data_IF_827633664854
#
_entry.id   IF_827633664854
#
_cell.length_a   1.000
_cell.length_b   1.000
_cell.length_c   1.000
_cell.angle_alpha   90.00
_cell.angle_beta   90.00
_cell.angle_gamma   90.00
#
_symmetry.space_group_name_H-M   'P 1'
#
loop_
_entity.id
_entity.type
_entity.pdbx_description
1 polymer ?
#
# COMPACT_ATOMS: atom_id res chain seq x y z
N UNK A 1 36.97 29.62 -17.99
CA UNK A 1 36.81 28.17 -18.52
C UNK A 1 37.92 27.28 -17.70
N UNK A 2 37.57 26.52 -16.90
CA UNK A 2 38.02 25.89 -15.79
C UNK A 2 37.03 24.43 -16.32
N UNK A 3 38.32 23.27 -16.57
CA UNK A 3 37.96 22.21 -17.06
C UNK A 3 37.61 21.12 -16.04
N UNK A 4 35.93 20.60 -15.52
CA UNK A 4 35.81 20.24 -14.19
C UNK A 4 36.65 18.83 -14.92
N UNK A 5 38.05 18.17 -14.22
CA UNK A 5 38.55 16.72 -14.37
C UNK A 5 37.48 16.18 -13.74
N UNK A 6 36.54 15.43 -13.86
CA UNK A 6 36.36 13.97 -13.29
C UNK A 6 37.56 12.94 -13.08
N UNK A 7 37.71 13.72 -11.92
CA UNK A 7 38.75 12.07 -11.23
C UNK A 7 37.97 11.72 -10.79
N UNK A 8 37.70 10.15 -12.03
CA UNK A 8 37.39 8.99 -11.12
C UNK A 8 38.39 8.10 -10.36
N UNK A 9 38.19 8.87 -9.08
CA UNK A 9 39.14 8.73 -7.94
C UNK A 9 38.23 7.57 -7.53
N UNK A 10 39.28 6.15 -8.04
CA UNK A 10 38.87 4.66 -7.42
C UNK A 10 38.91 4.56 -6.09
N UNK A 11 37.46 4.15 -5.23
CA UNK A 11 37.87 4.64 -4.01
C UNK A 11 38.81 3.97 -2.77
N UNK A 12 39.39 4.29 -2.22
CA UNK A 12 40.62 3.43 -1.70
C UNK A 12 40.40 3.65 0.26
N UNK A 13 40.09 2.73 0.51
CA UNK A 13 39.34 2.24 1.27
C UNK A 13 40.24 2.34 2.71
N UNK A 14 41.75 2.30 2.60
CA UNK A 14 43.01 2.68 3.48
C UNK A 14 43.03 4.35 3.73
N UNK A 15 42.34 5.19 2.97
CA UNK A 15 42.58 6.60 3.12
C UNK A 15 41.39 7.27 3.99
N UNK A 16 40.07 6.42 3.67
CA UNK A 16 39.26 6.66 3.99
C UNK A 16 38.71 6.40 5.87
N UNK A 17 39.60 5.66 5.89
CA UNK A 17 39.82 5.12 7.61
C UNK A 17 40.51 5.82 8.65
N UNK A 18 41.06 6.84 7.96
CA UNK A 18 41.77 8.29 8.97
C UNK A 18 40.68 9.45 9.21
N UNK A 19 39.68 9.35 8.14
CA UNK A 19 38.91 10.02 8.47
C UNK A 19 37.59 9.49 9.43
N UNK A 20 37.66 8.18 10.63
CA UNK A 20 36.81 8.23 10.99
C UNK A 20 36.92 8.92 12.10
N UNK A 21 34.97 9.32 12.38
CA UNK A 21 35.05 10.01 13.96
C UNK A 21 34.04 9.06 14.74
N UNK A 22 35.01 8.62 15.82
CA UNK A 22 34.79 7.74 16.87
C UNK A 22 33.28 8.41 17.52
N UNK A 23 32.58 9.33 17.07
CA UNK A 23 31.08 9.57 18.29
C UNK A 23 30.01 8.56 17.47
N UNK A 24 29.53 7.57 17.71
CA UNK A 24 28.28 7.19 17.93
C UNK A 24 28.45 5.53 18.62
N UNK A 25 28.53 5.49 20.02
CA UNK A 25 28.34 4.17 20.60
C UNK A 25 27.33 3.61 20.97
N UNK A 26 26.20 3.93 19.70
CA UNK A 26 25.06 2.25 19.30
C UNK A 26 25.24 1.49 18.35
N UNK A 27 25.89 0.62 18.00
CA UNK A 27 25.96 -0.85 17.78
C UNK A 27 26.98 -0.18 16.23
N UNK A 28 27.91 -0.36 16.45
CA UNK A 28 29.18 -0.62 15.44
C UNK A 28 28.54 0.26 13.98
N UNK A 29 28.60 1.18 13.94
CA UNK A 29 27.65 1.86 12.58
C UNK A 29 29.21 3.21 12.40
N UNK A 30 30.16 2.64 11.40
CA UNK A 30 31.40 3.18 10.78
C UNK A 30 31.12 5.08 10.14
N UNK A 31 30.49 5.56 10.79
CA UNK A 31 29.99 7.28 9.98
C UNK A 31 31.31 8.02 9.33
N UNK A 32 31.50 7.77 8.11
CA UNK A 32 32.72 8.50 7.06
C UNK A 32 32.21 9.85 7.18
N UNK A 33 32.69 11.30 7.34
CA UNK A 33 31.96 12.45 7.89
C UNK A 33 32.65 13.09 6.48
N UNK A 34 33.16 12.40 4.92
CA UNK A 34 33.30 12.80 4.36
C UNK A 34 33.29 12.25 2.98
N UNK A 35 32.23 11.41 3.28
CA UNK A 35 31.51 10.30 2.23
C UNK A 35 29.51 11.24 2.01
N UNK A 36 29.72 11.94 1.33
CA UNK A 36 28.47 12.19 0.60
C UNK A 36 27.54 11.28 0.05
N UNK A 37 26.92 10.39 1.32
CA UNK A 37 26.28 8.85 0.95
C UNK A 37 25.25 9.39 0.39
N UNK A 38 24.70 10.76 0.18
CA UNK A 38 23.39 11.08 -0.87
C UNK A 38 23.82 11.31 -2.30
N UNK A 39 24.84 10.80 -2.47
CA UNK A 39 25.85 11.52 -3.79
C UNK A 39 25.66 10.21 -4.16
N UNK A 40 25.51 9.25 -4.09
CA UNK A 40 25.78 7.52 -4.39
C UNK A 40 24.60 7.20 -4.04
N UNK A 41 23.15 7.19 -3.77
CA UNK A 41 22.09 7.24 -3.91
C UNK A 41 21.33 7.73 -5.29
N UNK A 42 21.09 6.61 -5.87
CA UNK A 42 20.60 7.04 -7.37
C UNK A 42 18.77 7.09 -7.21
N UNK A 43 17.89 7.66 -6.29
CA UNK A 43 16.56 7.28 -6.51
C UNK A 43 16.23 7.50 -7.71
N UNK A 44 14.93 6.03 -8.13
CA UNK A 44 14.33 6.74 -9.67
C UNK A 44 12.86 6.09 -8.41
N UNK A 45 12.22 6.95 -9.01
CA UNK A 45 10.41 7.30 -8.38
C UNK A 45 9.43 6.99 -9.09
N UNK A 46 9.19 6.05 -9.21
CA UNK A 46 7.70 5.51 -10.13
C UNK A 46 6.56 5.75 -9.49
N UNK A 47 5.69 6.28 -9.93
CA UNK A 47 4.53 6.36 -9.97
C UNK A 47 3.68 5.56 -10.24
N UNK A 48 2.50 4.47 -10.09
CA UNK A 48 1.80 3.77 -10.74
C UNK A 48 0.36 3.40 -10.13
N UNK A 49 -0.57 4.94 -10.88
CA UNK A 49 -1.97 5.14 -10.68
C UNK A 49 -2.80 4.67 -11.34
N UNK A 50 -2.92 5.17 -13.08
CA UNK A 50 -3.75 5.32 -14.20
C UNK A 50 -3.93 4.45 -15.14
N UNK A 51 -2.78 3.70 -15.23
CA UNK A 51 -2.06 2.32 -16.13
C UNK A 51 -3.23 1.12 -15.21
N UNK A 52 -2.95 0.90 -13.75
CA UNK A 52 -3.81 -0.34 -13.15
C UNK A 52 -5.05 0.14 -13.00
N UNK A 53 -5.91 1.43 -12.79
CA UNK A 53 -7.21 1.55 -12.84
C UNK A 53 -8.30 1.13 -14.28
N UNK A 54 -7.55 1.20 -15.56
CA UNK A 54 -8.22 0.47 -16.40
C UNK A 54 -7.41 -0.87 -17.11
N UNK A 55 -7.29 -1.25 -16.32
CA UNK A 55 -6.01 -2.93 -16.77
C UNK A 55 -7.33 -3.91 -16.87
N UNK A 56 -7.29 -4.82 -17.60
CA UNK A 56 -8.16 -6.09 -17.96
C UNK A 56 -9.11 -6.61 -16.48
N UNK A 57 -9.72 -6.50 -16.10
CA UNK A 57 -10.25 -7.43 -14.61
C UNK A 57 -9.37 -8.97 -14.63
N UNK A 58 -9.64 -9.22 -13.16
CA UNK A 58 -9.24 -10.32 -13.40
C UNK A 58 -10.11 -11.08 -12.77
N UNK A 59 -10.18 -12.89 -13.22
CA UNK A 59 -11.51 -13.82 -13.12
C UNK A 59 -12.04 -13.85 -11.53
N UNK A 60 -10.90 -12.95 -10.71
CA UNK A 60 -12.19 -12.97 -9.85
C UNK A 60 -12.99 -11.52 -9.95
N UNK A 61 -12.20 -10.78 -10.20
CA UNK A 61 -13.24 -9.25 -10.46
C UNK A 61 -13.72 -9.27 -11.00
N UNK A 62 -14.09 -10.26 -12.55
CA UNK A 62 -14.61 -10.16 -13.57
C UNK A 62 -16.61 -11.18 -12.78
N UNK A 63 -16.06 -12.21 -12.57
CA UNK A 63 -16.88 -12.61 -11.74
C UNK A 63 -17.76 -12.47 -10.63
N UNK A 64 -16.83 -11.77 -9.65
CA UNK A 64 -18.02 -11.08 -8.53
C UNK A 64 -18.84 -9.83 -8.68
N UNK A 65 -17.96 -8.64 -9.86
CA UNK A 65 -18.83 -7.91 -10.94
C UNK A 65 -20.15 -8.38 -11.54
N UNK A 66 -19.71 -9.52 -12.14
CA UNK A 66 -21.28 -10.46 -12.93
C UNK A 66 -22.34 -10.79 -12.10
N UNK A 67 -22.02 -11.16 -10.81
CA UNK A 67 -22.49 -11.66 -9.54
C UNK A 67 -23.51 -9.81 -9.64
N UNK A 68 -22.83 -9.62 -8.75
CA UNK A 68 -23.19 -8.36 -7.90
C UNK A 68 -24.13 -7.45 -9.29
N UNK A 69 -23.94 -7.45 -10.42
CA UNK A 69 -24.62 -7.04 -11.38
C UNK A 69 -26.23 -8.24 -12.02
N UNK A 70 -25.89 -9.39 -11.75
CA UNK A 70 -27.39 -10.06 -11.68
C UNK A 70 -27.89 -10.18 -10.46
N UNK A 71 -27.55 -10.04 -9.14
CA UNK A 71 -27.97 -9.74 -8.00
C UNK A 71 -29.18 -8.54 -8.02
N UNK A 72 -28.54 -7.36 -7.98
CA UNK A 72 -29.29 -6.10 -8.54
C UNK A 72 -30.58 -6.46 -9.78
N UNK A 73 -30.18 -7.04 -10.44
CA UNK A 73 -31.69 -7.37 -11.80
C UNK A 73 -32.52 -7.85 -10.82
N UNK A 74 -31.90 -9.23 -9.59
CA UNK A 74 -33.04 -9.95 -9.27
C UNK A 74 -34.11 -9.09 -8.31
N UNK A 75 -33.00 -8.21 -7.74
CA UNK A 75 -33.72 -7.01 -6.20
C UNK A 75 -34.28 -5.73 -7.30
N UNK A 76 -34.49 -5.91 -8.27
CA UNK A 76 -35.09 -4.79 -8.86
C UNK A 76 -36.71 -5.83 -9.79
N UNK A 77 -36.04 -7.17 -10.17
CA UNK A 77 -37.52 -7.00 -10.28
C UNK A 77 -38.88 -7.26 -9.02
N UNK A 78 -37.43 -7.95 -7.97
CA UNK A 78 -38.76 -8.12 -6.81
C UNK A 78 -38.88 -6.75 -6.30
N UNK A 79 -38.63 -5.51 -6.77
CA UNK A 79 -39.05 -4.36 -6.47
C UNK A 79 -38.55 -3.80 -4.60
N UNK A 80 -37.16 -4.34 -4.94
CA UNK A 80 -36.24 -4.18 -3.56
C UNK A 80 -35.64 -2.55 -4.00
N UNK A 81 -35.86 -1.68 -3.85
CA UNK A 81 -35.33 -0.05 -3.72
C UNK A 81 -34.30 0.11 -2.58
N UNK A 82 -33.52 0.58 -2.71
CA UNK A 82 -32.11 1.52 -1.51
C UNK A 82 -31.49 -0.02 -0.88
N UNK A 83 -30.80 -1.06 -1.38
CA UNK A 83 -29.87 -1.82 -0.97
C UNK A 83 -28.90 -1.85 -1.66
N UNK A 84 -28.24 -2.38 -0.95
CA UNK A 84 -26.41 -2.43 -1.76
C UNK A 84 -26.28 -4.52 -2.00
N UNK A 85 -26.04 -4.52 -2.89
CA UNK A 85 -25.41 -5.82 -3.44
C UNK A 85 -24.13 -6.64 -2.22
N UNK A 86 -24.03 -7.51 -1.81
CA UNK A 86 -23.27 -8.13 -1.35
C UNK A 86 -23.03 -9.32 -1.77
N UNK A 87 -21.76 -9.91 -2.26
CA UNK A 87 -21.37 -11.07 -2.40
C UNK A 87 -20.22 -11.82 -1.50
N UNK A 88 -20.86 -12.24 -0.33
CA UNK A 88 -19.71 -13.26 0.92
C UNK A 88 -19.21 -14.24 0.33
N UNK A 89 -18.69 -14.39 0.87
CA UNK A 89 -16.99 -16.08 1.24
C UNK A 89 -16.14 -16.33 -0.05
N UNK A 90 -16.17 -15.07 -0.51
CA UNK A 90 -15.04 -14.36 -1.60
C UNK A 90 -13.96 -15.75 -1.45
N UNK A 91 -13.21 -16.05 -0.53
CA UNK A 91 -12.37 -17.04 -0.50
C UNK A 91 -13.09 -18.22 -0.66
N UNK A 92 -13.59 -18.73 -1.31
CA UNK A 92 -13.98 -19.83 -2.19
C UNK A 92 -14.50 -20.08 -2.83
N UNK A 93 -14.33 -20.81 -3.50
CA UNK A 93 -15.08 -21.18 -5.18
C UNK A 93 -15.98 -20.65 -5.46
N UNK A 94 -16.18 -20.00 -6.42
CA UNK A 94 -16.94 -19.31 -7.43
C UNK A 94 -18.73 -19.73 -7.22
N UNK A 95 -18.90 -21.01 -6.72
CA UNK A 95 -19.85 -22.05 -6.79
C UNK A 95 -20.39 -21.84 -5.50
N UNK A 96 -19.12 -21.67 -4.48
CA UNK A 96 -19.84 -21.51 -2.85
C UNK A 96 -20.15 -20.11 -2.49
N UNK A 97 -20.02 -18.92 -2.89
CA UNK A 97 -20.02 -17.67 -2.80
C UNK A 97 -21.71 -17.51 -2.71
N UNK A 98 -22.86 -16.63 -1.61
CA UNK A 98 -24.06 -16.46 -1.15
C UNK A 98 -23.94 -15.03 -1.61
N UNK A 99 -25.22 -14.71 -2.15
CA UNK A 99 -25.18 -13.25 -2.36
C UNK A 99 -26.74 -12.72 -0.70
N UNK A 100 -26.31 -11.62 -1.24
CA UNK A 100 -27.07 -10.51 0.07
C UNK A 100 -27.34 -9.62 -0.29
N UNK A 101 -28.71 -8.75 0.21
CA UNK A 101 -28.80 -7.20 0.33
C UNK A 101 -29.00 -6.83 1.45
N UNK A 102 -28.16 -5.76 1.36
CA UNK A 102 -28.13 -4.67 3.08
C UNK A 102 -28.70 -3.67 2.27
N UNK A 103 -29.81 -3.03 3.65
CA UNK A 103 -30.35 -1.43 3.56
C UNK A 103 -29.22 -0.68 2.81
N UNK A 104 -28.82 -0.12 2.45
CA UNK A 104 -28.11 1.33 2.07
C UNK A 104 -27.87 2.20 3.33
N UNK A 105 -28.91 2.20 3.70
CA UNK A 105 -29.09 3.47 4.71
C UNK A 105 -27.94 2.98 6.20
N UNK A 106 -27.55 1.57 5.91
CA UNK A 106 -26.20 1.18 6.99
C UNK A 106 -24.96 1.15 6.70
N UNK A 107 -24.53 1.68 5.44
CA UNK A 107 -23.25 2.23 5.12
C UNK A 107 -23.43 3.69 5.30
N UNK A 108 -24.35 4.27 5.80
CA UNK A 108 -24.61 6.46 5.75
C UNK A 108 -23.75 6.33 7.00
N UNK A 109 -22.89 7.43 7.24
CA UNK A 109 -22.25 7.37 8.34
C UNK A 109 -22.99 8.73 9.06
N UNK A 110 -23.24 9.07 10.29
CA UNK A 110 -23.95 10.04 11.07
C UNK A 110 -23.31 10.90 11.71
N UNK A 111 -21.81 9.97 11.81
CA UNK A 111 -21.21 10.95 12.89
C UNK A 111 -19.80 11.97 12.54
N UNK A 112 -20.03 13.05 13.06
CA UNK A 112 -19.25 14.14 12.59
C UNK A 112 -18.15 14.64 12.23
N UNK A 113 -17.85 13.70 11.70
CA UNK A 113 -15.90 13.61 11.80
C UNK A 113 -15.23 14.60 10.45
N UNK A 114 -16.29 15.26 9.65
CA UNK A 114 -15.59 16.36 9.02
C UNK A 114 -16.52 17.45 8.39
N UNK A 115 -15.74 18.80 9.17
CA UNK A 115 -17.49 19.82 8.93
C UNK A 115 -17.44 20.19 7.51
N UNK A 116 -16.65 19.58 6.97
CA UNK A 116 -16.73 20.19 5.14
C UNK A 116 -17.69 19.34 4.48
N UNK A 117 -18.30 18.31 5.32
CA UNK A 117 -19.35 17.09 4.85
C UNK A 117 -21.05 17.37 5.57
N UNK A 118 -21.31 17.68 6.30
CA UNK A 118 -22.07 18.45 7.15
C UNK A 118 -23.26 18.41 6.05
N UNK A 119 -23.05 18.40 5.34
CA UNK A 119 -24.04 18.93 4.08
C UNK A 119 -25.08 17.99 3.75
N UNK A 120 -24.33 16.73 3.42
CA UNK A 120 -24.96 15.89 2.74
C UNK A 120 -24.76 14.07 3.09
N UNK A 121 -25.43 13.46 3.45
CA UNK A 121 -25.35 12.08 3.78
C UNK A 121 -24.44 11.33 3.05
N UNK A 122 -22.71 10.90 3.94
CA UNK A 122 -21.62 10.16 2.83
C UNK A 122 -21.68 8.74 3.71
N UNK A 123 -20.96 7.67 3.09
CA UNK A 123 -20.34 6.52 3.45
C UNK A 123 -18.85 6.92 3.37
N UNK A 124 -18.63 6.38 4.75
CA UNK A 124 -16.87 6.71 5.20
C UNK A 124 -16.08 5.58 4.82
N UNK A 125 -14.84 6.30 4.45
CA UNK A 125 -13.77 5.44 3.68
C UNK A 125 -13.54 4.23 5.12
N UNK A 126 -13.19 3.42 4.88
CA UNK A 126 -12.80 2.03 5.69
C UNK A 126 -11.26 2.01 5.85
N UNK A 127 -10.57 2.91 6.72
CA UNK A 127 -9.83 2.61 6.98
C UNK A 127 -8.72 1.16 7.59
N UNK A 128 -7.67 1.11 6.93
CA UNK A 128 -7.21 -0.31 7.44
C UNK A 128 -7.31 -0.14 9.02
N UNK A 129 -7.47 -1.58 9.28
CA UNK A 129 -7.31 -1.62 10.81
C UNK A 129 -5.88 -2.33 11.52
N UNK A 130 -5.42 -1.46 12.78
CA UNK A 130 -4.10 -2.09 12.88
C UNK A 130 -4.14 -3.07 13.90
N UNK A 131 -5.52 -3.59 14.33
CA UNK A 131 -5.36 -5.11 15.02
C UNK A 131 -6.08 -5.99 14.01
N UNK A 132 -6.37 -5.90 12.86
CA UNK A 132 -6.38 -6.63 11.30
C UNK A 132 -5.45 -7.61 11.59
N UNK A 133 -5.45 -9.33 11.05
CA UNK A 133 -4.39 -10.26 10.98
C UNK A 133 -3.77 -9.73 9.89
N UNK A 134 -4.34 -8.87 8.79
CA UNK A 134 -2.97 -9.02 7.63
C UNK A 134 -2.32 -7.37 8.29
N UNK A 135 -2.50 -6.89 8.97
CA UNK A 135 -1.77 -6.01 9.79
C UNK A 135 -0.86 -6.26 10.37
N UNK A 136 -1.34 -7.52 11.36
CA UNK A 136 -0.19 -8.16 12.17
C UNK A 136 1.10 -8.95 11.21
N UNK A 137 0.66 -9.50 10.16
CA UNK A 137 1.17 -10.29 9.04
C UNK A 137 2.08 -9.11 8.60
N UNK A 138 1.83 -8.38 8.25
CA UNK A 138 3.12 -7.26 7.86
C UNK A 138 4.43 -7.12 8.76
N UNK A 139 3.70 -6.25 9.99
CA UNK A 139 3.99 -5.91 10.88
C UNK A 139 5.55 -7.05 11.57
N UNK A 140 5.14 -8.06 11.18
CA UNK A 140 5.93 -9.75 11.81
C UNK A 140 6.70 -9.87 10.66
N UNK A 141 6.62 -9.67 9.48
CA UNK A 141 7.27 -9.90 8.14
C UNK A 141 8.33 -8.43 7.73
N UNK A 142 7.75 -7.39 8.28
CA UNK A 142 8.43 -6.26 7.79
C UNK A 142 9.59 -6.50 8.34
N UNK A 143 9.93 -7.20 9.76
CA UNK A 143 11.34 -7.48 10.49
C UNK A 143 12.25 -8.25 10.12
N UNK A 144 11.55 -9.52 9.28
CA UNK A 144 12.35 -10.21 8.61
C UNK A 144 12.97 -10.32 7.01
N UNK A 145 11.79 -9.25 6.23
CA UNK A 145 12.63 -9.31 5.46
C UNK A 145 13.27 -7.80 5.17
N UNK A 146 14.37 -7.88 5.94
CA UNK A 146 15.84 -7.43 6.07
C UNK A 146 16.87 -7.65 5.44
N UNK A 147 17.69 -7.20 4.19
CA UNK A 147 18.50 -8.00 3.07
C UNK A 147 19.04 -8.40 3.87
N UNK A 148 19.67 -10.14 3.86
CA UNK A 148 20.81 -10.55 4.07
C UNK A 148 21.89 -9.76 3.59
N UNK A 149 22.75 -9.29 4.88
CA UNK A 149 23.89 -8.41 4.65
C UNK A 149 24.93 -9.53 4.34
N UNK A 150 25.01 -9.78 2.85
CA UNK A 150 26.17 -10.72 2.33
C UNK A 150 27.62 -9.90 3.00
N UNK A 151 28.16 -11.27 4.13
CA UNK A 151 29.20 -10.41 4.63
C UNK A 151 30.30 -10.81 2.91
N UNK A 152 30.87 -9.87 2.94
CA UNK A 152 32.44 -10.03 1.52
C UNK A 152 33.62 -10.59 2.54
#
# INVERSE_FOLDING_TARGET
MDKNKNNNLLYSYKNHMNNLTNTITEKNIKIYSDINYLFYFNTIVKNIDKEVNCSIPTHFDNSLAFSHGLLAGIAVENNLVNYVTSIRQLSLSKQNWSSSLYPGYYFINNQNDLEKFKKYHYVSPVPISMKSCQMVTIKYNANMVKPKTHPK
#
